data_IF_295193287767
#
_entry.id   IF_295193287767
#
_cell.length_a   1.000
_cell.length_b   1.000
_cell.length_c   1.000
_cell.angle_alpha   90.00
_cell.angle_beta   90.00
_cell.angle_gamma   90.00
#
_symmetry.space_group_name_H-M   'P 1'
#
loop_
_entity.id
_entity.type
_entity.pdbx_description
1 polymer ?
#
# COMPACT_ATOMS: atom_id res chain seq x y z
N UNK A 1 -13.94 -27.49 -80.28
CA UNK A 1 -14.15 -28.75 -79.39
C UNK A 1 -13.59 -28.65 -78.38
N UNK A 2 -14.03 -29.18 -77.00
CA UNK A 2 -13.53 -28.99 -75.49
C UNK A 2 -12.23 -28.63 -75.27
N UNK A 3 -11.92 -27.11 -74.86
CA UNK A 3 -12.22 -27.58 -72.92
C UNK A 3 -11.79 -28.57 -72.06
N UNK A 4 -10.75 -28.48 -71.76
CA UNK A 4 -10.35 -29.19 -70.22
C UNK A 4 -9.63 -28.32 -69.70
N UNK A 5 -9.89 -27.66 -68.64
CA UNK A 5 -8.59 -26.94 -67.68
C UNK A 5 -8.16 -28.06 -66.59
N UNK A 6 -7.35 -27.43 -65.63
CA UNK A 6 -6.79 -27.95 -64.16
C UNK A 6 -5.86 -28.35 -64.22
N UNK A 7 -4.82 -28.47 -63.29
CA UNK A 7 -4.57 -27.34 -61.71
C UNK A 7 -3.23 -27.19 -61.34
N UNK A 8 -3.00 -26.30 -60.64
CA UNK A 8 -1.73 -25.92 -59.96
C UNK A 8 -2.09 -26.96 -58.29
N UNK A 9 -1.37 -27.85 -58.03
CA UNK A 9 -1.53 -28.22 -56.48
C UNK A 9 -0.49 -27.61 -55.66
N UNK A 10 -0.79 -26.64 -54.94
CA UNK A 10 -0.09 -25.54 -54.35
C UNK A 10 0.25 -26.56 -53.07
N UNK A 11 1.75 -26.01 -52.22
CA UNK A 11 2.75 -26.28 -51.63
C UNK A 11 1.59 -27.13 -50.12
N UNK A 12 2.23 -28.15 -49.56
CA UNK A 12 1.72 -28.40 -48.33
C UNK A 12 3.01 -27.50 -47.22
N UNK A 13 1.63 -26.40 -46.48
CA UNK A 13 2.25 -25.49 -45.82
C UNK A 13 2.18 -26.49 -44.25
N UNK A 14 3.13 -27.40 -44.42
CA UNK A 14 3.49 -28.02 -42.90
C UNK A 14 3.48 -27.86 -41.73
N UNK A 15 3.53 -26.39 -41.81
CA UNK A 15 4.45 -25.93 -40.25
C UNK A 15 3.63 -24.53 -39.62
N UNK A 16 2.68 -24.74 -39.70
CA UNK A 16 1.68 -23.53 -38.84
C UNK A 16 0.43 -24.25 -37.89
N UNK A 17 0.97 -26.19 -37.84
CA UNK A 17 0.21 -26.16 -36.25
C UNK A 17 0.99 -26.72 -34.89
N UNK A 18 1.52 -25.34 -34.65
CA UNK A 18 2.24 -25.44 -33.59
C UNK A 18 1.24 -23.62 -32.45
N UNK A 19 0.98 -24.64 -32.00
CA UNK A 19 -0.13 -24.02 -30.57
C UNK A 19 -0.46 -22.66 -31.11
N UNK A 20 -1.65 -21.90 -31.96
CA UNK A 20 -2.09 -20.98 -31.49
C UNK A 20 -3.10 -20.95 -30.42
N UNK A 21 -2.42 -21.65 -29.08
CA UNK A 21 -2.80 -21.56 -27.77
C UNK A 21 -2.76 -19.91 -27.36
N UNK A 22 -3.76 -19.12 -28.31
CA UNK A 22 -3.40 -17.54 -27.88
C UNK A 22 -2.42 -16.91 -26.77
N UNK A 23 -1.87 -16.14 -26.63
CA UNK A 23 -1.54 -15.21 -25.25
C UNK A 23 -2.56 -14.97 -24.71
N UNK A 24 -4.07 -14.50 -24.79
CA UNK A 24 -4.74 -14.62 -24.21
C UNK A 24 -5.33 -15.40 -23.05
N UNK A 25 -5.06 -16.75 -23.09
CA UNK A 25 -5.71 -17.93 -22.30
C UNK A 25 -4.09 -18.10 -21.75
N UNK A 26 -2.93 -17.88 -22.11
CA UNK A 26 -2.31 -18.46 -21.43
C UNK A 26 -1.84 -17.17 -20.10
N UNK A 27 -2.41 -15.83 -20.03
CA UNK A 27 -2.83 -14.57 -18.89
C UNK A 27 -3.85 -14.90 -18.35
N UNK A 28 -4.50 -15.00 -19.18
CA UNK A 28 -6.33 -15.56 -18.88
C UNK A 28 -6.25 -16.21 -16.91
N UNK A 29 -5.24 -17.86 -16.91
CA UNK A 29 -5.32 -18.52 -15.82
C UNK A 29 -4.89 -17.88 -14.40
N UNK A 30 -3.88 -16.88 -14.30
CA UNK A 30 -2.94 -16.30 -13.38
C UNK A 30 -3.93 -15.02 -13.68
N UNK A 31 -4.77 -14.36 -13.86
CA UNK A 31 -5.53 -13.18 -13.82
C UNK A 31 -6.78 -14.00 -13.28
N UNK A 32 -7.32 -14.71 -13.70
CA UNK A 32 -8.20 -15.00 -12.88
C UNK A 32 -8.21 -15.57 -11.70
N UNK A 33 -6.61 -16.19 -11.57
CA UNK A 33 -6.72 -16.57 -10.29
C UNK A 33 -6.17 -15.61 -9.05
N UNK A 34 -5.39 -14.31 -9.38
CA UNK A 34 -5.83 -13.03 -9.05
C UNK A 34 -6.83 -12.27 -8.80
N UNK A 35 -8.04 -12.29 -9.56
CA UNK A 35 -8.94 -12.02 -9.50
C UNK A 35 -10.07 -12.76 -8.37
N UNK A 36 -9.55 -13.70 -8.20
CA UNK A 36 -11.02 -14.93 -7.47
C UNK A 36 -9.95 -14.51 -5.83
N UNK A 37 -8.96 -14.62 -5.79
CA UNK A 37 -7.96 -14.10 -4.88
C UNK A 37 -8.09 -12.73 -3.58
N UNK A 38 -8.47 -11.97 -4.81
CA UNK A 38 -9.17 -10.35 -4.75
C UNK A 38 -10.25 -10.32 -4.27
N UNK A 39 -10.96 -10.45 -4.77
CA UNK A 39 -12.71 -10.54 -4.96
C UNK A 39 -13.10 -11.02 -3.84
N UNK A 40 -12.92 -12.55 -3.59
CA UNK A 40 -13.70 -13.06 -2.69
C UNK A 40 -13.36 -12.35 -1.53
N UNK A 41 -12.41 -11.85 -1.10
CA UNK A 41 -12.12 -11.47 0.70
C UNK A 41 -12.94 -9.94 0.46
N UNK A 42 -12.83 -9.43 -0.37
CA UNK A 42 -14.06 -8.41 -0.47
C UNK A 42 -15.36 -8.47 -0.72
N UNK A 43 -15.26 -9.47 -1.49
CA UNK A 43 -17.25 -10.27 -1.37
C UNK A 43 -17.60 -10.93 0.16
N UNK A 44 -16.36 -11.13 1.02
CA UNK A 44 -16.69 -11.38 2.21
C UNK A 44 -16.92 -10.18 3.16
N UNK A 45 -16.00 -9.79 2.80
CA UNK A 45 -16.57 -8.73 3.64
C UNK A 45 -17.02 -7.20 3.47
N UNK A 46 -17.77 -7.67 2.17
CA UNK A 46 -19.29 -6.93 1.91
C UNK A 46 -20.28 -7.41 2.51
N UNK A 47 -20.19 -8.97 2.10
CA UNK A 47 -21.64 -9.69 3.49
C UNK A 47 -21.20 -8.86 4.59
N UNK A 48 -20.26 -9.20 5.27
CA UNK A 48 -20.41 -9.02 6.88
C UNK A 48 -20.88 -7.24 6.86
N UNK A 49 -20.37 -6.59 6.12
CA UNK A 49 -20.48 -4.70 5.76
C UNK A 49 -22.10 -4.37 5.91
N UNK A 50 -23.18 -5.46 4.80
CA UNK A 50 -24.43 -5.54 4.89
C UNK A 50 -25.15 -6.80 5.75
N UNK A 51 -24.67 -7.03 7.04
CA UNK A 51 -25.23 -8.08 7.48
C UNK A 51 -25.75 -9.27 7.72
N UNK A 52 -25.29 -9.67 5.60
CA UNK A 52 -25.39 -11.14 5.18
C UNK A 52 -25.07 -11.92 5.88
N UNK A 53 -23.87 -11.76 6.18
CA UNK A 53 -23.18 -13.12 7.16
C UNK A 53 -22.53 -12.16 8.55
N UNK A 54 -22.86 -12.34 9.36
CA UNK A 54 -22.69 -12.19 10.90
C UNK A 54 -22.74 -13.30 12.07
N UNK A 55 -21.48 -13.00 12.81
CA UNK A 55 -21.30 -14.30 13.81
C UNK A 55 -22.80 -13.99 15.03
N UNK A 56 -23.08 -12.89 15.32
CA UNK A 56 -24.09 -12.37 16.47
C UNK A 56 -25.38 -13.25 15.86
N UNK A 57 -25.90 -13.66 17.35
CA UNK A 57 -27.53 -14.65 16.85
C UNK A 57 -28.83 -13.58 16.60
N UNK A 58 -28.96 -13.26 15.25
CA UNK A 58 -29.85 -12.34 14.97
C UNK A 58 -30.66 -12.71 13.91
N UNK A 59 -31.35 -11.62 13.58
CA UNK A 59 -32.42 -12.15 12.14
C UNK A 59 -31.39 -11.27 11.28
N UNK A 60 -30.89 -12.36 10.41
CA UNK A 60 -29.88 -11.91 9.44
C UNK A 60 -30.42 -11.48 8.04
N UNK A 61 -30.33 -9.91 7.40
CA UNK A 61 -30.94 -10.07 5.84
C UNK A 61 -30.09 -8.47 5.73
N UNK A 62 -30.49 -7.82 4.73
CA UNK A 62 -29.72 -7.24 4.02
C UNK A 62 -30.05 -5.80 4.90
N UNK A 63 -28.88 -5.00 5.45
CA UNK A 63 -28.96 -4.19 6.28
C UNK A 63 -28.17 -2.57 5.77
N UNK A 64 -28.33 -2.03 5.99
CA UNK A 64 -27.28 -0.03 5.99
C UNK A 64 -27.35 0.21 7.61
N UNK A 65 -27.72 -0.71 8.77
CA UNK A 65 -27.73 0.01 10.18
C UNK A 65 -26.08 0.26 10.75
N UNK A 66 -25.26 -1.27 10.25
CA UNK A 66 -24.21 -0.47 10.46
C UNK A 66 -22.95 0.54 9.44
N UNK A 67 -23.56 1.02 8.15
CA UNK A 67 -23.46 2.61 7.26
C UNK A 67 -24.07 3.36 8.44
N UNK A 68 -25.08 3.35 8.81
CA UNK A 68 -25.74 4.85 9.33
C UNK A 68 -24.88 4.89 10.89
N UNK A 69 -24.88 3.51 11.68
CA UNK A 69 -23.83 3.65 12.84
C UNK A 69 -22.33 4.43 12.86
N UNK A 70 -21.92 3.96 11.27
CA UNK A 70 -20.26 4.62 11.28
C UNK A 70 -20.80 6.13 11.08
N UNK A 71 -21.90 6.58 10.27
CA UNK A 71 -21.69 8.11 10.00
C UNK A 71 -22.37 8.88 11.36
N UNK A 72 -23.07 8.24 12.03
CA UNK A 72 -23.59 9.03 13.07
C UNK A 72 -22.45 9.06 14.35
N UNK A 73 -21.79 7.78 14.00
CA UNK A 73 -21.22 7.36 15.44
C UNK A 73 -19.90 8.71 15.66
N UNK A 74 -19.84 10.01 16.38
CA UNK A 74 -18.11 10.94 16.48
C UNK A 74 -17.29 10.25 16.73
N UNK A 75 -17.18 9.06 17.13
CA UNK A 75 -15.98 8.48 17.76
C UNK A 75 -14.86 7.73 16.20
N UNK A 76 -15.70 7.20 15.30
CA UNK A 76 -15.56 6.44 13.97
C UNK A 76 -15.62 7.82 13.15
N UNK A 77 -16.36 8.58 12.75
CA UNK A 77 -16.05 9.99 12.24
C UNK A 77 -14.96 10.35 12.71
N UNK A 78 -14.86 10.69 13.84
CA UNK A 78 -13.26 11.46 14.57
C UNK A 78 -11.79 10.74 14.26
N UNK A 79 -12.08 9.37 14.16
CA UNK A 79 -10.69 8.97 14.27
C UNK A 79 -10.70 8.75 11.94
N UNK A 80 -11.57 8.28 11.44
CA UNK A 80 -11.62 8.33 9.98
C UNK A 80 -10.22 9.90 9.43
N UNK A 81 -11.25 11.21 10.00
CA UNK A 81 -10.81 12.28 9.53
C UNK A 81 -9.24 12.56 10.35
N UNK A 82 -9.06 11.86 11.41
CA UNK A 82 -8.00 12.15 12.25
C UNK A 82 -7.62 11.14 11.05
N UNK A 83 -7.43 9.74 10.42
CA UNK A 83 -6.23 9.04 9.60
C UNK A 83 -6.17 10.51 8.62
N UNK A 84 -7.13 10.94 8.11
CA UNK A 84 -7.59 11.67 6.57
C UNK A 84 -6.11 12.45 6.40
N UNK A 85 -6.30 13.63 7.82
CA UNK A 85 -5.84 14.80 8.07
C UNK A 85 -4.30 14.11 8.01
N UNK A 86 -3.64 13.36 9.25
CA UNK A 86 -2.27 13.06 9.40
C UNK A 86 -2.02 12.36 7.86
N UNK A 87 -2.99 11.47 7.24
CA UNK A 87 -2.07 10.95 5.77
C UNK A 87 -1.87 12.15 4.59
N UNK A 88 -2.45 13.31 4.88
CA UNK A 88 -2.26 14.35 4.16
C UNK A 88 -1.11 15.29 4.38
N UNK A 89 -1.42 15.68 5.63
CA UNK A 89 0.19 16.36 6.21
C UNK A 89 1.43 15.74 6.03
N UNK A 90 1.40 14.41 6.08
CA UNK A 90 2.65 13.84 5.76
C UNK A 90 3.03 13.28 4.26
N UNK A 91 1.64 13.23 3.18
CA UNK A 91 2.16 13.29 2.12
C UNK A 91 2.79 14.52 1.38
N UNK A 92 1.88 15.84 2.02
CA UNK A 92 2.58 16.97 1.45
C UNK A 92 3.90 17.59 2.15
N UNK A 93 4.03 16.95 3.64
CA UNK A 93 5.83 17.18 4.01
C UNK A 93 6.31 16.52 3.49
N UNK A 94 6.67 14.74 2.99
CA UNK A 94 6.55 14.24 1.96
C UNK A 94 7.56 14.64 0.82
N UNK A 95 6.43 15.10 0.00
CA UNK A 95 6.75 15.75 -1.26
C UNK A 95 7.19 17.15 -1.39
N UNK A 96 6.94 18.21 -0.58
CA UNK A 96 7.73 19.16 0.07
C UNK A 96 9.23 18.78 0.00
N UNK A 97 9.70 17.78 0.98
CA UNK A 97 11.04 17.44 1.34
C UNK A 97 11.77 16.44 -0.07
N UNK A 98 10.72 15.81 -0.68
CA UNK A 98 11.64 14.75 -1.59
C UNK A 98 11.70 15.09 -2.84
N UNK A 99 10.70 16.29 -3.01
CA UNK A 99 10.80 17.01 -4.41
C UNK A 99 12.22 17.88 -5.16
N UNK A 100 12.84 18.71 -4.48
CA UNK A 100 13.96 19.29 -4.37
C UNK A 100 14.98 17.94 -4.70
N UNK A 101 14.89 17.26 -3.13
CA UNK A 101 16.08 15.76 -3.48
C UNK A 101 16.06 15.21 -5.07
N UNK A 102 14.72 14.59 -5.85
CA UNK A 102 14.69 14.44 -6.96
C UNK A 102 14.89 15.13 -7.77
N UNK A 103 14.69 16.51 -7.74
CA UNK A 103 14.82 17.44 -8.77
C UNK A 103 16.40 17.57 -8.96
N UNK A 104 17.63 17.58 -7.89
CA UNK A 104 18.87 17.55 -7.77
C UNK A 104 19.34 16.40 -8.18
N UNK A 105 18.76 15.16 -8.09
CA UNK A 105 19.19 13.65 -8.82
C UNK A 105 18.61 13.91 -10.09
N UNK A 106 17.96 13.91 -10.91
CA UNK A 106 17.41 14.25 -11.91
C UNK A 106 18.38 14.98 -13.08
N UNK A 107 18.76 16.46 -12.30
CA UNK A 107 19.87 17.20 -13.09
C UNK A 107 21.23 16.78 -12.76
N UNK A 108 21.33 16.38 -11.82
CA UNK A 108 23.33 16.40 -11.22
C UNK A 108 23.49 14.93 -12.04
N UNK A 109 24.28 14.97 -13.29
CA UNK A 109 25.49 13.64 -13.40
C UNK A 109 26.38 13.69 -12.65
N UNK A 110 26.17 13.67 -11.08
CA UNK A 110 27.22 13.27 -10.26
C UNK A 110 27.73 11.68 -9.98
N UNK A 111 28.72 11.43 -9.72
CA UNK A 111 29.11 10.04 -9.64
C UNK A 111 28.55 9.62 -8.30
N UNK A 112 28.11 10.66 -7.42
CA UNK A 112 27.68 10.26 -5.96
C UNK A 112 26.11 9.90 -5.79
N UNK A 113 25.43 9.99 -7.27
CA UNK A 113 24.05 9.54 -7.56
C UNK A 113 23.93 7.95 -7.33
N UNK A 114 24.75 6.88 -7.43
CA UNK A 114 24.65 5.52 -6.51
C UNK A 114 24.81 5.84 -5.38
N UNK A 115 25.13 6.41 -4.79
CA UNK A 115 25.37 6.66 -2.68
C UNK A 115 24.41 7.05 -2.54
N UNK A 116 23.78 8.60 -3.31
CA UNK A 116 22.53 9.02 -2.93
C UNK A 116 21.02 8.06 -3.26
N UNK A 117 20.85 7.29 -4.29
CA UNK A 117 19.82 6.15 -3.85
C UNK A 117 20.11 5.23 -3.54
N UNK A 118 21.27 4.56 -2.77
CA UNK A 118 21.30 3.76 -1.75
C UNK A 118 20.94 3.99 -0.71
N UNK A 119 21.36 5.53 -0.32
CA UNK A 119 20.86 6.04 1.14
C UNK A 119 19.28 6.11 1.18
N UNK A 120 18.55 6.37 -0.24
CA UNK A 120 16.76 6.21 -0.40
C UNK A 120 16.58 4.91 0.06
N UNK A 121 16.98 4.36 -0.61
CA UNK A 121 16.42 2.73 -0.39
C UNK A 121 16.94 2.23 0.62
N UNK A 122 18.20 2.50 0.94
CA UNK A 122 18.66 1.44 2.29
C UNK A 122 17.43 1.63 3.54
N UNK A 123 16.55 2.48 4.08
CA UNK A 123 15.63 2.03 4.96
C UNK A 123 14.47 1.34 4.83
N UNK A 124 14.73 1.47 3.78
CA UNK A 124 12.74 0.60 2.76
C UNK A 124 13.41 -1.08 2.73
N UNK A 125 14.71 -1.79 2.93
CA UNK A 125 14.91 -2.62 2.96
C UNK A 125 15.03 -3.12 4.57
N UNK A 126 14.81 -1.96 5.53
CA UNK A 126 14.52 -2.17 6.77
C UNK A 126 13.07 -2.64 7.37
N UNK A 127 12.75 -3.82 8.53
CA UNK A 127 11.60 -3.84 8.38
C UNK A 127 10.83 -3.05 9.36
N UNK A 128 9.27 -2.85 8.75
CA UNK A 128 8.77 -1.63 9.10
C UNK A 128 8.35 -1.67 10.65
N UNK A 129 8.35 -3.07 11.48
CA UNK A 129 8.23 -3.21 12.57
C UNK A 129 9.79 -2.50 13.71
N UNK A 130 10.82 -3.14 13.27
CA UNK A 130 12.07 -2.41 13.75
C UNK A 130 12.18 -0.80 13.54
N UNK A 131 11.80 -0.44 12.47
CA UNK A 131 11.29 1.38 12.59
C UNK A 131 10.37 1.73 13.55
N UNK A 132 9.26 0.91 13.81
CA UNK A 132 8.54 1.43 14.49
C UNK A 132 8.62 1.49 16.36
N UNK A 133 9.63 0.24 16.83
CA UNK A 133 10.50 0.17 17.70
C UNK A 133 11.26 0.82 18.03
N UNK A 134 12.71 1.19 16.99
CA UNK A 134 13.58 2.02 17.25
C UNK A 134 12.93 3.41 17.02
N UNK A 135 11.85 4.06 16.95
CA UNK A 135 11.52 5.19 17.11
C UNK A 135 10.69 5.34 18.75
N UNK A 136 10.21 4.11 18.72
CA UNK A 136 9.80 4.26 19.97
C UNK A 136 10.43 4.04 21.28
N UNK A 137 12.33 3.61 20.98
CA UNK A 137 12.77 3.43 21.82
C UNK A 137 13.49 5.12 22.53
N UNK A 138 13.49 5.67 20.67
CA UNK A 138 14.36 7.14 21.25
C UNK A 138 12.93 7.91 21.21
N UNK A 139 11.85 7.87 21.30
CA UNK A 139 11.01 8.97 21.91
C UNK A 139 10.89 8.50 23.14
N UNK A 140 11.37 7.51 23.86
CA UNK A 140 10.98 6.89 25.36
C UNK A 140 11.45 7.81 26.15
N UNK A 141 11.18 7.74 26.99
CA UNK A 141 11.16 8.24 28.49
C UNK A 141 12.42 8.67 29.18
N UNK A 142 12.70 7.34 28.63
CA UNK A 142 14.69 7.59 28.58
C UNK A 142 15.26 7.06 27.60
N UNK A 143 14.54 7.50 25.98
CA UNK A 143 15.12 7.67 25.17
C UNK A 143 16.49 8.86 25.06
N UNK A 144 17.17 8.33 23.25
CA UNK A 144 18.18 9.61 23.13
C UNK A 144 17.85 10.80 23.40
N UNK A 145 16.24 11.12 22.63
CA UNK A 145 15.53 12.87 22.62
C UNK A 145 15.80 13.35 24.38
N UNK A 146 15.22 12.40 25.10
CA UNK A 146 14.84 13.11 26.02
C UNK A 146 16.29 13.21 27.11
N UNK A 147 17.28 12.54 27.35
CA UNK A 147 18.75 12.03 27.77
C UNK A 147 19.34 13.45 26.62
N UNK A 148 19.24 13.37 25.88
CA UNK A 148 19.62 14.69 24.85
C UNK A 148 19.08 16.19 25.66
N UNK A 149 18.16 16.22 25.66
CA UNK A 149 17.18 17.62 26.13
C UNK A 149 17.43 17.69 27.50
N UNK A 150 18.05 16.62 28.30
CA UNK A 150 18.53 16.97 30.15
C UNK A 150 19.76 17.18 29.84
N UNK A 151 20.61 16.72 28.90
CA UNK A 151 22.27 17.13 29.10
C UNK A 151 22.25 18.86 28.36
N UNK A 152 21.52 18.94 27.46
CA UNK A 152 21.21 20.63 27.35
C UNK A 152 20.91 21.45 28.52
N UNK A 153 20.55 21.21 29.02
CA UNK A 153 19.66 21.61 30.42
C UNK A 153 18.76 22.75 30.31
N UNK A 154 17.81 22.18 29.27
CA UNK A 154 16.36 22.56 28.83
C UNK A 154 15.34 22.00 29.55
N UNK A 155 16.01 20.72 30.31
CA UNK A 155 14.63 20.08 31.56
C UNK A 155 15.05 19.20 32.22
N UNK A 156 14.62 18.90 33.61
CA UNK A 156 15.29 18.07 34.42
C UNK A 156 14.82 17.02 34.50
N UNK A 157 15.48 15.96 35.04
CA UNK A 157 15.71 14.28 34.88
C UNK A 157 14.01 13.68 35.60
N UNK A 158 13.61 14.80 36.40
CA UNK A 158 12.24 14.16 37.26
C UNK A 158 11.12 14.26 35.89
N UNK A 159 11.12 15.25 34.53
CA UNK A 159 10.40 15.54 34.48
C UNK A 159 10.18 15.01 32.52
N UNK A 160 10.40 14.16 32.29
CA UNK A 160 10.74 13.25 30.78
C UNK A 160 9.09 14.29 29.95
N UNK A 161 9.83 14.35 28.60
CA UNK A 161 8.14 14.30 27.68
C UNK A 161 7.59 12.80 27.42
N UNK A 162 6.66 12.63 28.38
CA UNK A 162 5.81 11.37 28.16
C UNK A 162 5.26 11.71 26.79
N UNK A 163 4.83 12.61 26.60
CA UNK A 163 4.19 13.48 25.37
C UNK A 163 4.12 12.57 24.12
N UNK A 164 5.89 12.93 24.21
CA UNK A 164 6.49 12.31 22.99
C UNK A 164 6.01 10.61 22.09
N UNK A 165 5.67 9.61 22.93
CA UNK A 165 5.22 8.59 22.83
C UNK A 165 3.80 8.05 22.98
N UNK A 166 3.27 9.41 24.05
CA UNK A 166 1.61 9.29 24.72
C UNK A 166 1.43 10.55 24.76
N UNK A 167 1.29 10.70 22.69
CA UNK A 167 0.62 12.16 22.45
C UNK A 167 -0.99 12.20 23.10
N UNK A 168 -1.26 13.19 23.86
CA UNK A 168 -2.60 13.02 24.39
C UNK A 168 -4.21 13.57 23.50
N UNK A 169 -3.37 13.05 22.04
CA UNK A 169 -4.32 13.82 20.87
C UNK A 169 -5.43 11.94 20.57
#
# INVERSE_FOLDING_TARGET
MSVVARASPAAPRRRRLRLALTTPALLGLPLAWLAVFFLVPIAIVAAYSFDVYSIDPGPHGFTLEAWRHFLHSSIYLSLFWKSVKMSLIVSAIIVLLAYPLAYYLALSGTKRKYVLLLLLIAPFLTSYLLRVLAWKVILGNQGVINSFLVWTGLRSPDHPISQLLYSRF
#
